data_IF_631232230843
#
_entry.id   IF_631232230843
#
_cell.length_a   1.000
_cell.length_b   1.000
_cell.length_c   1.000
_cell.angle_alpha   90.00
_cell.angle_beta   90.00
_cell.angle_gamma   90.00
#
_symmetry.space_group_name_H-M   'P 1'
#
loop_
_entity.id
_entity.type
_entity.pdbx_description
1 polymer ?
#
# COMPACT_ATOMS: atom_id res chain seq x y z
N UNK A 1 6.11 -6.83 7.10
CA UNK A 1 5.72 -5.81 7.93
C UNK A 1 4.39 -5.87 8.50
N UNK A 2 3.24 -5.73 7.63
CA UNK A 2 1.90 -6.46 7.47
C UNK A 2 1.98 -7.80 8.88
N UNK A 3 2.50 -8.33 8.60
CA UNK A 3 2.49 -9.84 9.73
C UNK A 3 2.89 -9.43 11.02
N UNK A 4 3.95 -8.25 11.08
CA UNK A 4 4.57 -7.98 12.11
C UNK A 4 3.59 -6.92 13.23
N UNK A 5 3.20 -6.13 12.32
CA UNK A 5 1.60 -5.57 12.64
C UNK A 5 0.23 -6.17 12.93
N UNK A 6 0.11 -7.30 12.42
CA UNK A 6 -0.77 -8.56 12.54
C UNK A 6 -0.45 -9.23 14.31
N UNK A 7 1.03 -9.52 14.57
CA UNK A 7 1.37 -9.69 15.91
C UNK A 7 0.67 -8.74 16.94
N UNK A 8 1.17 -7.33 16.59
CA UNK A 8 0.94 -6.45 17.60
C UNK A 8 -0.41 -6.26 17.94
N UNK A 9 -1.23 -6.15 16.82
CA UNK A 9 -2.80 -6.19 17.14
C UNK A 9 -3.40 -7.56 18.17
N UNK A 10 -3.18 -8.02 17.44
CA UNK A 10 -3.26 -9.95 18.40
C UNK A 10 -2.81 -9.96 19.83
N UNK A 11 -1.71 -9.33 20.31
CA UNK A 11 -1.46 -8.83 21.70
C UNK A 11 -2.02 -7.63 22.41
N UNK A 12 -2.37 -6.84 21.69
CA UNK A 12 -3.74 -5.77 21.91
C UNK A 12 -4.73 -6.29 22.35
N UNK A 13 -5.17 -7.17 21.42
CA UNK A 13 -6.48 -7.84 21.88
C UNK A 13 -6.26 -8.87 22.65
N UNK A 14 -5.24 -9.26 22.84
CA UNK A 14 -5.25 -10.99 24.21
C UNK A 14 -5.26 -9.75 25.61
N UNK A 15 -4.38 -8.25 25.62
CA UNK A 15 -4.82 -7.81 26.40
C UNK A 15 -5.70 -6.96 27.02
N UNK A 16 -6.57 -6.63 25.87
CA UNK A 16 -8.22 -6.33 26.22
C UNK A 16 -8.99 -6.97 26.32
N UNK A 17 -8.85 -8.67 25.95
CA UNK A 17 -9.89 -9.90 27.14
C UNK A 17 -8.78 -9.89 27.99
N UNK A 18 -7.96 -9.85 28.87
CA UNK A 18 -7.21 -10.28 30.07
C UNK A 18 -6.39 -11.35 30.26
N UNK A 19 -6.36 -11.84 28.73
CA UNK A 19 -4.80 -13.03 29.11
C UNK A 19 -3.85 -12.85 29.38
N UNK A 20 -3.23 -13.38 29.57
CA UNK A 20 -1.53 -13.37 30.52
C UNK A 20 -0.89 -14.05 29.82
N UNK A 21 -1.47 -15.09 28.63
CA UNK A 21 -0.75 -16.22 28.30
C UNK A 21 -0.92 -16.51 26.60
N UNK A 22 0.21 -16.37 25.64
CA UNK A 22 -0.71 -16.88 24.36
C UNK A 22 0.70 -17.02 23.52
N UNK A 23 0.01 -18.34 22.83
CA UNK A 23 1.35 -18.70 21.59
C UNK A 23 0.64 -18.19 20.28
N UNK A 24 1.70 -17.11 19.68
CA UNK A 24 1.60 -16.39 18.30
C UNK A 24 1.79 -17.68 17.58
N UNK A 25 0.84 -17.89 16.38
CA UNK A 25 1.27 -18.76 14.99
C UNK A 25 1.67 -17.78 13.82
N UNK A 26 3.01 -18.12 13.10
CA UNK A 26 3.15 -18.04 11.88
C UNK A 26 3.49 -18.81 11.34
N UNK A 27 3.77 -18.38 9.70
CA UNK A 27 3.73 -19.27 8.80
C UNK A 27 5.08 -18.19 8.24
N UNK A 28 5.48 -17.10 8.57
CA UNK A 28 6.29 -16.51 7.80
C UNK A 28 7.82 -16.83 9.48
N UNK A 29 8.58 -17.16 8.62
CA UNK A 29 10.16 -17.35 9.22
C UNK A 29 10.90 -16.13 9.65
N UNK A 30 10.64 -14.98 8.93
CA UNK A 30 11.17 -13.52 9.06
C UNK A 30 10.87 -13.05 10.49
N UNK A 31 9.14 -12.80 10.63
CA UNK A 31 8.73 -12.49 12.00
C UNK A 31 8.73 -13.31 12.54
N UNK A 32 9.26 -15.03 12.74
CA UNK A 32 9.04 -15.54 13.51
C UNK A 32 10.47 -15.11 14.36
N UNK A 33 11.74 -15.30 13.43
CA UNK A 33 13.13 -14.88 14.34
C UNK A 33 12.89 -13.70 14.41
N UNK A 34 12.24 -12.47 14.34
CA UNK A 34 12.36 -11.06 14.62
C UNK A 34 12.12 -11.33 15.74
N UNK A 35 10.60 -11.71 16.24
CA UNK A 35 10.19 -11.41 17.57
C UNK A 35 10.52 -12.60 18.54
N UNK A 36 11.16 -13.71 18.43
CA UNK A 36 11.70 -14.43 19.05
C UNK A 36 13.33 -13.84 19.64
N UNK A 37 13.71 -13.20 18.31
CA UNK A 37 15.48 -12.67 18.75
C UNK A 37 14.74 -11.27 19.50
N UNK A 38 13.85 -10.81 19.72
CA UNK A 38 13.44 -9.98 20.63
C UNK A 38 13.07 -10.16 21.76
N UNK A 39 12.37 -11.51 22.04
CA UNK A 39 11.70 -11.62 22.95
C UNK A 39 12.62 -12.33 24.11
N UNK A 40 13.92 -12.82 23.33
CA UNK A 40 14.83 -13.77 24.20
C UNK A 40 16.13 -12.96 24.62
N UNK A 41 15.97 -11.64 24.24
CA UNK A 41 16.96 -10.46 24.47
C UNK A 41 18.30 -10.69 24.03
N UNK A 42 18.39 -12.00 22.61
CA UNK A 42 19.75 -12.26 22.57
C UNK A 42 20.70 -11.65 21.32
N UNK A 43 20.12 -10.60 20.74
CA UNK A 43 20.60 -10.09 19.63
C UNK A 43 19.90 -8.81 19.00
N UNK A 44 20.58 -7.77 18.72
CA UNK A 44 20.53 -6.64 17.63
C UNK A 44 19.76 -6.78 16.68
N UNK A 45 18.66 -6.70 16.45
CA UNK A 45 18.08 -7.55 15.45
C UNK A 45 18.75 -6.73 13.70
N UNK A 46 19.59 -8.11 13.21
CA UNK A 46 20.40 -7.80 12.31
C UNK A 46 19.53 -7.95 10.65
N UNK A 47 18.80 -6.55 10.63
CA UNK A 47 18.02 -6.49 9.15
C UNK A 47 18.44 -5.84 8.08
N UNK A 48 18.93 -6.06 7.16
CA UNK A 48 19.53 -5.12 6.01
C UNK A 48 17.98 -4.97 5.08
N UNK A 49 17.14 -4.56 5.93
CA UNK A 49 16.42 -3.96 5.10
C UNK A 49 15.69 -2.45 5.07
N UNK A 50 15.46 -1.84 3.70
CA UNK A 50 14.36 -0.50 3.65
C UNK A 50 13.53 -0.53 4.33
N UNK A 51 13.72 0.27 6.02
CA UNK A 51 12.48 -0.32 6.85
C UNK A 51 13.13 -0.88 8.05
N UNK A 52 14.42 -1.26 8.49
CA UNK A 52 14.87 -1.84 9.53
C UNK A 52 14.48 -1.34 11.36
N UNK A 53 14.06 0.35 10.91
CA UNK A 53 14.00 0.70 12.09
C UNK A 53 12.28 0.92 12.07
N UNK A 54 11.84 0.60 11.45
CA UNK A 54 10.00 0.56 11.81
C UNK A 54 10.34 -0.96 12.62
N UNK A 55 11.10 -1.91 11.94
CA UNK A 55 11.34 -3.39 12.39
C UNK A 55 11.52 -3.24 14.26
N UNK A 56 12.54 -2.32 14.17
CA UNK A 56 12.48 -2.24 15.64
C UNK A 56 11.98 -1.73 16.56
N UNK A 57 11.47 -0.54 16.00
CA UNK A 57 10.18 -0.34 17.16
C UNK A 57 8.96 -0.80 17.10
N UNK A 58 8.86 -1.37 16.31
CA UNK A 58 7.58 -2.35 16.33
C UNK A 58 7.88 -3.75 17.32
N UNK A 59 9.37 -3.84 17.44
CA UNK A 59 9.90 -5.66 18.52
C UNK A 59 10.05 -4.75 19.76
N UNK A 60 10.66 -3.50 19.97
CA UNK A 60 10.34 -2.59 20.84
C UNK A 60 9.39 -2.73 21.98
N UNK A 61 8.24 -2.55 20.64
CA UNK A 61 6.47 -2.31 21.54
C UNK A 61 6.16 -3.62 21.68
N UNK A 62 6.72 -4.92 21.25
CA UNK A 62 6.08 -5.84 22.04
C UNK A 62 6.86 -6.20 23.02
N UNK A 63 8.16 -6.23 23.24
CA UNK A 63 9.25 -6.07 24.52
C UNK A 63 8.69 -5.15 25.31
N UNK A 64 8.30 -4.15 25.42
CA UNK A 64 7.93 -3.30 26.72
C UNK A 64 6.27 -4.15 27.07
N UNK A 65 5.47 -4.70 26.18
CA UNK A 65 3.92 -5.33 26.49
C UNK A 65 4.74 -6.20 27.13
N UNK A 66 5.66 -7.13 26.39
CA UNK A 66 5.98 -8.13 27.47
C UNK A 66 6.22 -8.11 28.89
N UNK A 67 7.46 -6.85 29.24
CA UNK A 67 8.04 -6.84 30.20
C UNK A 67 6.76 -5.80 31.26
N UNK A 68 6.33 -5.14 30.70
CA UNK A 68 5.13 -4.29 31.67
C UNK A 68 3.86 -4.97 32.58
N UNK A 69 3.39 -5.70 30.95
CA UNK A 69 1.98 -6.37 31.38
C UNK A 69 2.43 -7.78 31.75
N UNK A 70 3.85 -8.32 32.30
CA UNK A 70 3.84 -9.67 32.44
C UNK A 70 3.43 -10.84 31.33
N UNK A 71 2.99 -10.62 30.04
CA UNK A 71 2.73 -11.13 29.25
C UNK A 71 3.55 -12.43 28.93
N UNK A 72 2.79 -13.64 28.89
CA UNK A 72 3.66 -14.81 28.50
C UNK A 72 3.86 -14.81 27.10
N UNK A 73 4.39 -14.70 26.25
CA UNK A 73 4.04 -15.04 24.61
C UNK A 73 5.30 -16.06 24.28
N UNK A 74 4.47 -16.52 23.73
CA UNK A 74 5.22 -17.90 22.80
C UNK A 74 5.07 -17.73 21.07
N UNK A 75 6.00 -18.13 20.78
CA UNK A 75 6.24 -17.86 19.16
C UNK A 75 6.49 -19.11 18.49
N UNK A 76 5.49 -19.88 17.75
CA UNK A 76 5.51 -21.08 16.95
C UNK A 76 5.71 -20.27 15.47
N UNK A 77 6.52 -21.82 14.87
CA UNK A 77 6.56 -21.66 12.94
C UNK A 77 5.53 -22.70 12.87
N UNK A 78 4.66 -22.54 11.74
CA UNK A 78 3.76 -23.45 11.03
C UNK A 78 3.71 -23.63 10.09
N UNK A 79 2.80 -24.08 9.38
CA UNK A 79 3.01 -24.62 7.61
C UNK A 79 1.95 -23.28 7.35
N UNK A 80 1.70 -22.67 6.16
CA UNK A 80 0.68 -21.35 5.76
C UNK A 80 -0.31 -22.61 5.37
N UNK A 81 -0.52 -23.66 5.48
CA UNK A 81 -1.37 -24.96 5.29
C UNK A 81 -2.35 -24.64 6.52
N UNK A 82 -2.11 -24.21 7.73
CA UNK A 82 -2.15 -24.44 9.11
C UNK A 82 -2.22 -23.28 9.65
N UNK A 83 -2.08 -22.07 9.34
CA UNK A 83 -2.56 -21.09 9.63
C UNK A 83 -3.39 -20.18 9.08
N UNK A 84 -4.55 -20.46 10.12
CA UNK A 84 -5.76 -20.37 9.85
C UNK A 84 -6.50 -18.53 9.79
N UNK A 85 -5.11 -17.84 9.87
CA UNK A 85 -5.23 -16.65 9.94
C UNK A 85 -4.98 -15.99 8.30
N UNK A 86 -4.56 -16.65 7.72
CA UNK A 86 -3.88 -16.87 5.74
C UNK A 86 -5.81 -16.72 5.17
N UNK A 87 -6.66 -17.69 5.29
CA UNK A 87 -8.07 -17.42 5.03
C UNK A 87 -8.83 -16.77 5.46
N UNK A 88 -8.51 -15.64 6.38
CA UNK A 88 -9.12 -14.67 7.47
C UNK A 88 -9.00 -13.39 6.24
N UNK A 89 -7.46 -13.58 6.12
CA UNK A 89 -6.56 -12.07 5.65
C UNK A 89 -6.36 -12.02 3.75
N UNK A 90 -7.05 -13.27 3.20
CA UNK A 90 -7.21 -13.54 1.49
C UNK A 90 -7.69 -12.27 1.04
N UNK A 91 -7.76 -11.57 -0.02
CA UNK A 91 -8.77 -11.01 -0.75
C UNK A 91 -9.20 -11.73 -1.47
N UNK A 92 -10.75 -11.15 -1.64
CA UNK A 92 -11.84 -12.27 -2.25
C UNK A 92 -11.18 -11.77 -3.78
N UNK A 93 -11.02 -13.44 -4.42
CA UNK A 93 -10.44 -13.49 -5.79
C UNK A 93 -11.30 -12.62 -6.80
N UNK A 94 -12.91 -12.42 -6.55
CA UNK A 94 -13.61 -11.69 -7.16
C UNK A 94 -13.10 -10.21 -7.34
N UNK A 95 -12.42 -9.56 -6.04
CA UNK A 95 -12.08 -8.28 -6.30
C UNK A 95 -10.86 -8.15 -7.02
N UNK A 96 -9.69 -9.19 -7.53
CA UNK A 96 -8.52 -9.11 -8.25
C UNK A 96 -9.04 -9.51 -9.53
N UNK A 97 -10.36 -9.69 -10.36
CA UNK A 97 -10.43 -9.45 -11.51
C UNK A 97 -10.11 -8.53 -11.73
N UNK A 98 -9.70 -8.32 -13.59
CA UNK A 98 -9.75 -6.83 -13.96
C UNK A 98 -11.25 -6.72 -14.07
N UNK A 99 -11.35 -5.34 -13.80
CA UNK A 99 -13.14 -4.92 -14.24
C UNK A 99 -12.61 -5.26 -16.10
N UNK A 100 -13.58 -6.01 -16.42
CA UNK A 100 -13.61 -6.39 -17.70
C UNK A 100 -13.69 -5.01 -18.51
N UNK A 101 -13.11 -4.65 -19.17
CA UNK A 101 -12.99 -3.32 -20.31
C UNK A 101 -14.53 -3.67 -21.07
N UNK A 102 -15.28 -3.24 -20.74
CA UNK A 102 -16.16 -2.84 -21.57
C UNK A 102 -15.96 -2.72 -23.16
N UNK A 103 -15.82 -3.58 -24.01
CA UNK A 103 -15.47 -3.02 -25.06
C UNK A 103 -16.44 -2.15 -25.96
N UNK A 104 -16.01 -0.86 -25.58
CA UNK A 104 -17.21 0.48 -26.35
C UNK A 104 -16.86 0.67 -27.82
N UNK A 105 -17.64 0.34 -29.50
CA UNK A 105 -17.38 0.07 -30.23
C UNK A 105 -16.95 1.58 -30.50
N UNK A 106 -15.63 1.48 -30.98
CA UNK A 106 -15.07 3.28 -30.73
C UNK A 106 -15.57 3.19 -32.67
N UNK A 107 -16.27 4.36 -33.18
CA UNK A 107 -16.93 4.57 -34.18
C UNK A 107 -15.35 6.02 -34.68
N UNK A 108 -14.88 6.02 -35.77
CA UNK A 108 -13.17 6.87 -35.25
C UNK A 108 -13.52 8.36 -35.78
N UNK A 109 -14.66 8.66 -36.54
CA UNK A 109 -15.17 10.26 -36.52
C UNK A 109 -15.49 10.76 -35.27
N UNK A 110 -15.49 10.69 -34.31
CA UNK A 110 -15.88 11.54 -33.13
C UNK A 110 -15.54 11.39 -31.91
N UNK A 111 -14.13 10.72 -31.79
CA UNK A 111 -13.53 10.40 -30.49
C UNK A 111 -12.53 11.04 -30.19
N UNK A 112 -11.80 11.74 -31.06
CA UNK A 112 -10.88 12.87 -31.08
C UNK A 112 -11.09 13.99 -30.11
N UNK A 113 -12.57 14.76 -30.32
CA UNK A 113 -13.34 16.01 -29.14
C UNK A 113 -13.45 15.27 -28.05
N UNK A 114 -13.35 13.76 -27.82
CA UNK A 114 -14.15 13.28 -26.79
C UNK A 114 -12.81 13.06 -25.73
N UNK A 115 -11.77 12.61 -25.88
CA UNK A 115 -10.28 12.29 -25.29
C UNK A 115 -9.95 13.99 -25.18
N UNK A 116 -9.81 15.11 -25.97
CA UNK A 116 -9.32 16.18 -25.60
C UNK A 116 -10.06 16.88 -24.78
N UNK A 117 -11.59 16.68 -24.68
CA UNK A 117 -12.58 17.14 -23.90
C UNK A 117 -11.99 16.78 -22.23
N UNK A 118 -11.75 15.66 -22.42
CA UNK A 118 -11.47 15.05 -21.25
C UNK A 118 -9.64 14.88 -20.51
N UNK A 119 -9.21 15.48 -21.18
CA UNK A 119 -7.45 15.85 -20.77
C UNK A 119 -7.70 17.04 -19.91
N UNK A 120 -8.95 17.99 -20.89
CA UNK A 120 -8.85 18.95 -20.45
C UNK A 120 -9.28 19.06 -18.90
N UNK A 121 -10.58 18.64 -19.02
CA UNK A 121 -11.56 18.51 -17.73
C UNK A 121 -10.47 17.91 -16.58
N UNK A 122 -9.56 16.76 -16.75
CA UNK A 122 -8.91 16.39 -16.07
C UNK A 122 -7.67 17.53 -15.33
N UNK A 123 -7.19 18.18 -16.18
CA UNK A 123 -6.11 19.27 -16.33
C UNK A 123 -6.38 20.52 -15.36
N UNK A 124 -7.76 20.99 -15.43
CA UNK A 124 -8.53 21.77 -15.20
C UNK A 124 -8.61 21.53 -13.32
N UNK A 125 -9.45 20.49 -13.10
CA UNK A 125 -9.82 19.90 -12.03
C UNK A 125 -8.34 19.41 -10.97
N UNK A 126 -7.56 18.77 -11.76
CA UNK A 126 -6.46 18.81 -10.95
C UNK A 126 -5.17 20.06 -10.26
N UNK A 127 -5.85 21.33 -11.21
CA UNK A 127 -4.94 22.69 -10.40
C UNK A 127 -4.10 22.90 -11.33
N UNK A 128 -4.15 22.37 -12.90
CA UNK A 128 -3.43 22.94 -13.89
C UNK A 128 -2.24 22.46 -13.76
N UNK A 129 -1.50 20.85 -13.55
CA UNK A 129 -0.74 20.27 -13.38
C UNK A 129 0.14 20.44 -14.89
N UNK A 130 1.35 20.56 -14.78
CA UNK A 130 2.34 20.65 -16.18
C UNK A 130 2.31 19.15 -16.61
N UNK A 131 2.86 18.97 -18.11
CA UNK A 131 2.19 17.93 -18.77
C UNK A 131 2.77 16.43 -18.27
N UNK A 132 3.64 16.12 -17.74
CA UNK A 132 4.01 15.20 -17.32
C UNK A 132 2.85 14.56 -16.44
N UNK A 133 2.43 15.85 -15.20
CA UNK A 133 1.66 14.96 -14.30
C UNK A 133 0.10 15.33 -14.16
N UNK A 134 -0.08 15.45 -15.58
CA UNK A 134 -1.52 15.59 -16.80
C UNK A 134 -1.30 14.10 -17.09
N UNK A 135 -0.67 14.03 -18.02
CA UNK A 135 -0.35 12.76 -18.23
C UNK A 135 -0.19 11.72 -17.62
N UNK A 136 0.25 11.68 -16.59
CA UNK A 136 -0.27 10.50 -15.16
C UNK A 136 -1.72 10.27 -14.71
N UNK A 137 -2.42 11.30 -14.60
CA UNK A 137 -4.04 11.31 -14.25
C UNK A 137 -4.40 10.82 -15.61
N UNK A 138 -4.13 10.92 -16.81
CA UNK A 138 -5.47 10.89 -17.98
C UNK A 138 -4.92 9.44 -18.32
N UNK A 139 -3.52 8.95 -18.14
CA UNK A 139 -3.49 7.28 -18.00
C UNK A 139 -4.09 6.30 -16.84
N UNK A 140 -4.33 6.94 -15.95
CA UNK A 140 -5.17 6.11 -15.16
C UNK A 140 -6.79 5.92 -15.83
N UNK A 141 -7.24 6.66 -16.58
CA UNK A 141 -8.51 6.73 -17.28
C UNK A 141 -8.45 6.01 -18.44
N UNK A 142 -7.40 6.10 -19.00
CA UNK A 142 -7.31 5.89 -20.89
C UNK A 142 -5.68 5.77 -21.20
N UNK A 143 -5.52 4.31 -20.91
CA UNK A 143 -3.84 4.29 -20.98
C UNK A 143 -3.44 4.70 -22.34
N UNK A 144 -4.27 4.76 -23.84
CA UNK A 144 -4.01 5.13 -25.10
C UNK A 144 -3.46 6.60 -25.02
N UNK A 145 -4.14 7.02 -23.83
CA UNK A 145 -3.27 9.00 -23.96
C UNK A 145 -2.32 9.13 -24.46
N UNK A 146 -1.43 9.68 -25.10
CA UNK A 146 0.04 9.77 -25.60
C UNK A 146 0.20 11.61 -24.90
N UNK A 147 1.23 11.69 -25.08
CA UNK A 147 1.98 12.82 -24.18
C UNK A 147 2.06 13.72 -24.99
N UNK A 148 1.95 13.80 -26.88
CA UNK A 148 1.82 14.44 -27.40
C UNK A 148 0.10 15.24 -27.44
N UNK A 149 -0.81 14.35 -26.88
CA UNK A 149 -2.32 15.20 -26.79
C UNK A 149 -2.31 16.11 -25.85
N UNK A 150 -1.94 15.43 -24.74
CA UNK A 150 -1.54 16.17 -23.17
C UNK A 150 -0.75 17.08 -23.37
N UNK A 151 0.10 17.48 -24.14
CA UNK A 151 1.07 18.47 -24.74
C UNK A 151 0.52 19.73 -25.01
N UNK A 152 -0.46 19.32 -26.43
CA UNK A 152 -1.45 20.13 -26.49
C UNK A 152 -2.44 21.06 -25.96
N UNK A 153 -2.86 20.45 -25.23
CA UNK A 153 -4.11 20.42 -24.13
C UNK A 153 -3.38 21.66 -23.33
N UNK A 154 -2.41 21.33 -22.80
CA UNK A 154 -1.55 22.69 -21.92
C UNK A 154 -1.01 23.60 -22.44
N UNK A 155 -0.08 23.16 -23.62
CA UNK A 155 0.25 24.26 -24.10
C UNK A 155 -1.13 25.34 -24.61
N UNK A 156 -1.98 24.90 -24.64
CA UNK A 156 -3.25 25.72 -24.96
C UNK A 156 -4.41 26.17 -23.74
N UNK A 157 -3.54 25.98 -22.95
CA UNK A 157 -4.21 26.35 -21.48
C UNK A 157 -4.35 28.25 -21.53
N UNK A 158 -5.39 28.22 -21.62
CA UNK A 158 -4.87 30.19 -21.11
C UNK A 158 -4.79 30.63 -19.84
N UNK A 159 -5.15 29.80 -18.90
CA UNK A 159 -4.61 30.28 -17.34
C UNK A 159 -3.27 29.90 -17.06
N UNK A 160 -2.85 28.57 -17.77
CA UNK A 160 -1.20 28.04 -18.10
C UNK A 160 -0.48 29.31 -18.69
N UNK A 161 -0.68 29.55 -19.39
CA UNK A 161 -0.37 30.81 -20.43
C UNK A 161 -0.20 32.25 -20.34
N UNK A 162 -1.02 33.05 -19.25
CA UNK A 162 -1.16 33.74 -18.23
C UNK A 162 -0.10 33.27 -17.09
N UNK A 163 0.52 32.59 -16.48
CA UNK A 163 1.33 32.46 -15.65
C UNK A 163 2.63 32.86 -16.30
N UNK A 164 3.08 33.87 -16.57
CA UNK A 164 4.36 34.43 -17.68
C UNK A 164 5.45 33.01 -16.31
N UNK A 165 6.06 32.36 -17.77
CA UNK A 165 7.48 31.19 -16.91
C UNK A 165 8.36 32.57 -16.37
N UNK A 166 8.26 32.06 -15.29
CA UNK A 166 9.86 33.22 -13.99
C UNK A 166 11.23 32.85 -14.94
N UNK A 167 11.76 34.08 -15.23
CA UNK A 167 13.15 34.29 -15.84
C UNK A 167 14.05 33.51 -15.48
#
# INVERSE_FOLDING_TARGET
MAELDAVIRGLNLALAWGLKGLEVLTDSATVHRWVSDGLSGKARLNTKAAGEMLIRRRIGTVQSWVEEYSLQVKISLVKSSENKADILTRVPKEWLKPREAVARPVCALTVETGVEKRIREIHHTAGHPGVRRTLYFTKRSDPEITRRQVQAITSGCEICKSVDPVP
#
